data_IF_360093949799
#
_entry.id   IF_360093949799
#
_cell.length_a   1.000
_cell.length_b   1.000
_cell.length_c   1.000
_cell.angle_alpha   90.00
_cell.angle_beta   90.00
_cell.angle_gamma   90.00
#
_symmetry.space_group_name_H-M   'P 1'
#
loop_
_entity.id
_entity.type
_entity.pdbx_description
1 polymer ?
#
# COMPACT_ATOMS: atom_id res chain seq x y z
N UNK A 1 6.15 12.66 4.41
CA UNK A 1 5.17 11.96 5.19
C UNK A 1 4.25 11.19 4.52
N UNK A 2 2.96 12.66 4.10
CA UNK A 2 1.64 12.45 3.68
C UNK A 2 1.40 10.89 2.81
N UNK A 3 2.70 11.21 1.45
CA UNK A 3 2.53 10.29 0.94
C UNK A 3 2.62 8.59 1.16
N UNK A 4 4.24 8.48 1.84
CA UNK A 4 4.21 7.10 2.84
C UNK A 4 3.23 6.98 3.87
N UNK A 5 2.35 7.82 4.32
CA UNK A 5 1.08 7.57 4.94
C UNK A 5 -0.25 7.06 4.10
N UNK A 6 -0.20 7.19 3.07
CA UNK A 6 -1.49 6.96 2.06
C UNK A 6 -1.08 5.49 1.46
N UNK A 7 -0.04 5.10 1.63
CA UNK A 7 0.45 4.02 0.61
C UNK A 7 -0.26 2.53 1.27
N UNK A 8 -0.22 2.42 2.33
CA UNK A 8 -1.18 1.09 3.62
C UNK A 8 -2.83 1.57 3.05
N UNK A 9 -3.23 2.07 2.65
CA UNK A 9 -4.36 2.97 1.87
C UNK A 9 -4.70 2.25 0.73
N UNK A 10 -3.89 2.64 -0.32
CA UNK A 10 -3.50 1.99 -1.53
C UNK A 10 -3.02 0.79 -1.66
N UNK A 11 -2.60 0.39 -0.84
CA UNK A 11 -2.22 -1.06 -0.47
C UNK A 11 -3.72 -2.44 -0.14
N UNK A 12 -4.56 -1.41 0.72
CA UNK A 12 -5.65 -2.38 1.03
C UNK A 12 -6.60 -1.99 -0.04
N UNK A 13 -6.88 -1.34 -0.54
CA UNK A 13 -7.60 -0.49 -1.63
C UNK A 13 -7.46 -1.62 -2.73
N UNK A 14 -6.33 -1.96 -3.66
CA UNK A 14 -5.46 -2.75 -4.32
C UNK A 14 -5.68 -3.70 -4.30
N UNK A 15 -5.41 -4.60 -2.94
CA UNK A 15 -5.60 -6.03 -2.33
C UNK A 15 -7.04 -6.51 -2.42
N UNK A 16 -8.10 -5.06 -2.02
CA UNK A 16 -9.29 -5.78 -2.07
C UNK A 16 -9.64 -6.13 -3.78
N UNK A 17 -9.35 -5.06 -4.35
CA UNK A 17 -9.62 -4.75 -5.97
C UNK A 17 -9.47 -6.59 -6.41
N UNK A 18 -8.53 -6.45 -6.22
CA UNK A 18 -8.09 -7.67 -6.38
C UNK A 18 -8.65 -9.02 -5.91
N UNK A 19 -8.64 -9.36 -5.18
CA UNK A 19 -9.46 -10.30 -4.50
C UNK A 19 -10.93 -10.54 -4.68
N UNK A 20 -12.10 -9.45 -5.18
CA UNK A 20 -12.81 -9.27 -5.17
C UNK A 20 -12.96 -9.79 -6.66
N UNK A 21 -12.06 -9.30 -7.57
CA UNK A 21 -12.31 -9.97 -9.07
C UNK A 21 -11.76 -11.28 -8.86
N UNK A 22 -11.03 -11.74 -8.15
CA UNK A 22 -10.57 -13.48 -8.32
C UNK A 22 -11.91 -14.14 -7.42
N UNK A 23 -12.10 -13.71 -6.59
CA UNK A 23 -13.13 -14.87 -6.00
C UNK A 23 -14.42 -14.53 -5.90
N UNK A 24 -15.68 -15.69 -6.00
CA UNK A 24 -16.57 -15.53 -5.72
C UNK A 24 -17.72 -15.14 -4.67
N UNK A 25 -17.03 -14.90 -3.52
CA UNK A 25 -17.05 -14.15 -2.49
C UNK A 25 -16.24 -13.02 -1.95
N UNK A 26 -16.74 -11.90 -2.06
CA UNK A 26 -15.72 -10.60 -2.15
C UNK A 26 -14.89 -10.55 -0.59
N UNK A 27 -14.28 -10.49 -0.26
CA UNK A 27 -13.31 -10.34 1.26
C UNK A 27 -14.07 -8.61 2.01
N UNK A 28 -13.86 -9.08 3.22
CA UNK A 28 -14.44 -7.70 4.41
C UNK A 28 -13.43 -6.52 3.23
N UNK A 29 -14.24 -5.08 3.40
CA UNK A 29 -13.83 -4.05 3.11
C UNK A 29 -13.01 -3.65 3.18
N UNK A 30 -11.54 -3.50 2.30
CA UNK A 30 -10.30 -3.12 2.52
C UNK A 30 -9.32 -4.31 3.07
N UNK A 31 -10.23 -5.54 2.78
CA UNK A 31 -9.47 -6.30 3.86
C UNK A 31 -9.61 -6.50 5.38
N UNK A 32 -10.38 -5.70 5.40
CA UNK A 32 -10.49 -5.49 6.98
C UNK A 32 -10.26 -6.94 8.05
N UNK A 33 -10.69 -8.07 7.60
CA UNK A 33 -11.02 -9.30 7.46
C UNK A 33 -9.48 -10.17 7.71
N UNK A 34 -8.39 -9.57 6.78
CA UNK A 34 -6.94 -10.16 6.69
C UNK A 34 -6.27 -9.48 7.83
N UNK A 35 -5.75 -10.69 8.92
CA UNK A 35 -4.93 -10.20 9.94
C UNK A 35 -3.04 -9.94 9.23
N UNK A 36 -2.98 -10.92 8.42
CA UNK A 36 -1.47 -10.43 7.84
C UNK A 36 -1.46 -8.62 7.14
N UNK A 37 -2.53 -8.41 6.31
CA UNK A 37 -2.66 -6.98 5.80
C UNK A 37 -2.91 -5.89 7.09
N UNK A 38 -3.38 -5.93 8.42
CA UNK A 38 -3.75 -5.44 8.88
C UNK A 38 -2.53 -5.28 9.96
N UNK A 39 -1.62 -6.51 10.44
CA UNK A 39 -0.01 -5.76 10.86
C UNK A 39 1.07 -4.90 10.11
N UNK A 40 0.74 -5.74 8.37
CA UNK A 40 1.52 -4.90 7.42
C UNK A 40 1.02 -3.38 7.73
N UNK A 41 -0.04 -2.90 7.29
CA UNK A 41 -0.77 -1.52 7.71
C UNK A 41 -0.13 -1.16 9.13
N UNK A 42 -0.43 -1.35 10.08
CA UNK A 42 0.47 -0.98 11.26
C UNK A 42 1.48 -0.68 11.37
N UNK A 43 2.14 -1.91 10.70
CA UNK A 43 3.93 -1.43 10.76
C UNK A 43 4.49 -0.71 9.90
N UNK A 44 4.09 -0.28 8.67
CA UNK A 44 4.24 1.08 7.99
C UNK A 44 3.79 2.31 8.51
N UNK A 45 2.93 1.64 9.21
CA UNK A 45 2.56 3.58 10.01
C UNK A 45 3.10 3.80 10.56
N UNK A 46 3.41 2.64 11.82
CA UNK A 46 4.72 2.99 13.01
C UNK A 46 6.13 3.33 12.59
N UNK A 47 6.52 2.47 11.40
CA UNK A 47 8.15 2.93 10.96
C UNK A 47 7.65 4.24 10.54
N UNK A 48 6.85 4.66 9.48
CA UNK A 48 6.85 6.42 8.89
C UNK A 48 6.61 7.64 10.29
N UNK A 49 5.62 7.23 10.99
CA UNK A 49 5.60 8.17 12.56
C UNK A 49 6.94 8.01 12.79
N UNK A 50 7.34 7.33 13.84
CA UNK A 50 8.68 7.06 14.57
C UNK A 50 10.07 7.31 13.84
N UNK A 51 10.57 7.24 12.42
CA UNK A 51 11.43 8.09 11.90
C UNK A 51 11.93 9.50 11.90
N UNK A 52 12.80 9.70 12.31
CA UNK A 52 13.04 11.38 12.62
C UNK A 52 12.40 12.19 11.78
N UNK A 53 12.16 13.66 12.05
CA UNK A 53 11.79 14.98 11.83
C UNK A 53 12.76 15.25 10.42
N UNK A 54 12.39 15.34 9.57
CA UNK A 54 13.90 15.60 8.25
C UNK A 54 14.24 14.34 7.63
N UNK A 55 13.59 13.21 7.95
CA UNK A 55 13.67 12.22 7.19
C UNK A 55 13.35 12.32 5.69
N UNK A 56 14.24 12.13 4.92
CA UNK A 56 13.80 12.52 3.22
C UNK A 56 12.64 11.77 2.90
N UNK A 57 11.84 11.72 1.82
CA UNK A 57 10.63 11.13 1.40
C UNK A 57 11.03 9.88 0.78
N UNK A 58 11.81 9.86 -0.07
CA UNK A 58 11.79 8.73 -0.69
C UNK A 58 12.63 7.38 0.29
N UNK A 59 12.87 7.52 1.43
CA UNK A 59 13.47 6.97 2.70
C UNK A 59 11.99 6.21 3.35
N UNK A 60 11.34 7.83 3.68
CA UNK A 60 10.16 7.26 4.33
C UNK A 60 8.80 6.45 3.30
N UNK A 61 9.25 6.45 1.80
CA UNK A 61 8.35 5.43 0.95
C UNK A 61 9.22 4.26 1.19
N UNK A 62 10.44 3.90 1.25
CA UNK A 62 11.07 2.86 1.75
C UNK A 62 10.74 1.98 2.50
N UNK A 63 10.93 2.97 3.81
CA UNK A 63 10.20 1.98 4.81
C UNK A 63 8.44 1.65 4.51
N UNK A 64 7.67 2.26 4.43
CA UNK A 64 6.39 2.08 4.13
C UNK A 64 6.42 0.61 3.48
N UNK A 65 6.75 0.56 2.46
CA UNK A 65 7.13 -0.48 1.07
C UNK A 65 7.57 -1.57 1.53
N UNK A 66 8.79 -1.74 2.76
CA UNK A 66 9.37 -2.87 3.32
C UNK A 66 8.48 -3.56 4.03
N UNK A 67 7.19 -2.70 4.53
CA UNK A 67 6.69 -3.31 5.56
C UNK A 67 4.81 -4.01 4.90
N UNK A 68 4.99 -3.40 3.69
CA UNK A 68 3.87 -3.60 3.06
C UNK A 68 4.12 -4.47 1.49
N UNK A 69 5.53 -5.01 1.42
CA UNK A 69 6.26 -5.87 0.68
C UNK A 69 5.29 -6.71 -0.18
N UNK A 70 4.81 -7.89 0.99
CA UNK A 70 3.51 -8.85 0.09
C UNK A 70 2.19 -8.28 -0.21
N UNK A 71 1.86 -6.89 -0.08
CA UNK A 71 0.73 -6.33 -0.57
C UNK A 71 1.13 -5.38 -1.88
N UNK A 72 2.48 -5.05 -2.20
CA UNK A 72 2.84 -4.04 -2.74
C UNK A 72 2.94 -4.47 -4.21
N UNK A 73 1.74 -5.29 -4.96
CA UNK A 73 1.51 -5.51 -5.99
C UNK A 73 1.83 -4.86 -6.91
N UNK A 74 1.60 -3.61 -7.30
CA UNK A 74 1.64 -2.51 -8.21
C UNK A 74 2.53 -1.42 -8.48
N UNK A 75 3.88 -2.00 -7.56
CA UNK A 75 4.92 -0.83 -7.27
C UNK A 75 4.51 0.42 -6.79
N UNK A 76 3.33 0.48 -5.45
CA UNK A 76 3.09 1.25 -5.07
C UNK A 76 4.13 2.62 -4.33
N UNK A 77 5.24 1.50 -3.50
CA UNK A 77 5.86 2.27 -3.24
C UNK A 77 7.58 3.04 -4.11
N UNK A 78 6.97 2.47 -5.16
CA UNK A 78 8.60 2.87 -6.35
C UNK A 78 8.08 4.40 -6.13
N UNK A 79 9.60 4.92 -5.42
CA UNK A 79 9.97 6.82 -5.73
C UNK A 79 10.22 7.04 -7.31
N UNK A 80 10.57 6.37 -8.12
CA UNK A 80 10.14 6.46 -9.31
C UNK A 80 9.43 6.27 -10.48
N UNK A 81 8.40 5.96 -9.99
CA UNK A 81 6.71 6.14 -10.11
C UNK A 81 5.87 7.25 -10.63
N UNK A 82 6.67 7.91 -11.65
CA UNK A 82 6.05 9.33 -11.48
C UNK A 82 4.10 9.78 -11.93
N UNK A 83 3.45 8.42 -11.35
CA UNK A 83 2.43 7.98 -11.61
C UNK A 83 1.95 6.59 -11.14
N UNK A 84 1.45 7.04 -9.42
CA UNK A 84 0.87 5.75 -8.54
C UNK A 84 0.22 4.84 -9.90
N UNK A 85 -0.37 5.42 -10.64
CA UNK A 85 -1.55 4.56 -11.63
C UNK A 85 -0.92 4.65 -12.91
N UNK A 86 -0.62 3.32 -13.39
CA UNK A 86 0.25 2.90 -14.78
C UNK A 86 -0.69 2.57 -15.76
N UNK A 87 -2.06 1.76 -14.80
CA UNK A 87 -2.84 0.72 -14.86
C UNK A 87 -4.37 0.81 -14.94
N UNK A 88 -4.87 2.07 -15.11
CA UNK A 88 -6.73 3.04 -15.30
C UNK A 88 -7.16 2.98 -16.63
N UNK A 89 -6.18 2.57 -17.56
CA UNK A 89 -7.36 2.17 -19.13
C UNK A 89 -7.04 0.93 -19.14
N UNK A 90 -8.43 0.30 -18.75
CA UNK A 90 -9.08 -0.79 -19.58
C UNK A 90 -8.54 -0.62 -20.99
N UNK A 91 -8.16 -0.89 -21.80
CA UNK A 91 -7.91 -0.99 -23.32
C UNK A 91 -9.18 -1.01 -24.03
N UNK A 92 -9.33 0.01 -25.13
CA UNK A 92 -10.98 0.22 -25.25
C UNK A 92 -10.99 -0.29 -26.76
#
# INVERSE_FOLDING_TARGET
>A
RFQALTMPYFAAATTYEQRRSESAVPPAFLCADDPALRRAVWSATTDVLDAPPGTDPVELLRRAGRALAAFNRVGLCDPAAGNLYRYTAAAK
#
